data_IF_476237099370
#
_entry.id   IF_476237099370
#
_cell.length_a   1.000
_cell.length_b   1.000
_cell.length_c   1.000
_cell.angle_alpha   90.00
_cell.angle_beta   90.00
_cell.angle_gamma   90.00
#
_symmetry.space_group_name_H-M   'P 1'
#
loop_
_entity.id
_entity.type
_entity.pdbx_description
1 polymer ?
#
# COMPACT_ATOMS: atom_id res chain seq x y z
N UNK A 1 12.89 -12.41 -19.67
CA UNK A 1 13.95 -12.50 -18.83
C UNK A 1 14.57 -13.55 -18.64
N UNK A 2 14.19 -15.10 -18.69
CA UNK A 2 14.75 -16.22 -19.00
C UNK A 2 15.34 -16.55 -17.13
N UNK A 3 15.22 -15.47 -15.77
CA UNK A 3 15.64 -15.67 -14.60
C UNK A 3 14.69 -17.01 -13.73
N UNK A 4 15.55 -17.73 -13.16
CA UNK A 4 14.83 -18.77 -12.33
C UNK A 4 14.76 -18.17 -11.32
N UNK A 5 13.60 -18.45 -10.11
CA UNK A 5 13.40 -18.61 -9.13
C UNK A 5 14.40 -18.93 -7.78
N UNK A 6 15.73 -18.39 -7.17
CA UNK A 6 16.22 -19.67 -6.77
C UNK A 6 16.06 -19.35 -4.83
N UNK A 7 16.82 -20.26 -3.83
CA UNK A 7 16.19 -19.57 -2.87
C UNK A 7 16.52 -18.72 -2.25
N UNK A 8 16.69 -17.75 -1.06
CA UNK A 8 17.07 -16.58 -0.75
C UNK A 8 16.26 -15.53 -1.83
N UNK A 9 15.63 -15.28 -2.63
CA UNK A 9 15.43 -14.92 -3.43
C UNK A 9 14.31 -13.85 -3.10
N UNK A 10 14.62 -12.14 -3.36
CA UNK A 10 13.54 -11.57 -2.52
C UNK A 10 12.87 -10.89 -3.61
N UNK A 11 10.76 -11.44 -3.54
CA UNK A 11 10.34 -10.81 -5.00
C UNK A 11 9.43 -9.37 -4.83
N UNK A 12 9.31 -8.65 -4.85
CA UNK A 12 8.71 -7.30 -5.15
C UNK A 12 7.47 -7.27 -5.81
N UNK A 13 6.44 -6.84 -5.37
CA UNK A 13 5.15 -7.05 -5.99
C UNK A 13 4.24 -5.97 -6.17
N UNK A 14 3.86 -5.27 -6.63
CA UNK A 14 3.07 -3.83 -6.29
C UNK A 14 1.77 -4.28 -6.54
N UNK A 15 1.41 -4.07 -5.04
CA UNK A 15 0.21 -3.88 -4.60
C UNK A 15 -1.24 -4.23 -5.22
N UNK A 16 -1.27 -3.29 -6.60
CA UNK A 16 -2.43 -3.72 -7.49
C UNK A 16 -2.52 -4.63 -8.10
N UNK A 17 -1.78 -5.86 -8.53
CA UNK A 17 -1.69 -7.24 -8.53
C UNK A 17 -2.64 -7.96 -7.45
N UNK A 18 -2.77 -7.90 -5.89
CA UNK A 18 -3.09 -8.50 -4.88
C UNK A 18 -4.19 -7.83 -4.87
N UNK A 19 -4.24 -6.68 -4.61
CA UNK A 19 -5.92 -5.76 -4.88
C UNK A 19 -6.78 -6.02 -5.52
N UNK A 20 -6.28 -6.56 -6.94
CA UNK A 20 -7.03 -7.19 -8.15
C UNK A 20 -7.94 -8.42 -7.48
N UNK A 21 -6.76 -9.07 -6.90
CA UNK A 21 -6.84 -11.02 -6.79
C UNK A 21 -7.60 -11.11 -5.90
N UNK A 22 -7.46 -10.06 -4.76
CA UNK A 22 -8.81 -10.15 -3.57
C UNK A 22 -10.15 -9.42 -3.42
N UNK A 23 -10.40 -9.02 -4.98
CA UNK A 23 -11.49 -7.95 -5.17
C UNK A 23 -11.65 -6.58 -4.38
N UNK A 24 -10.74 -6.24 -4.09
CA UNK A 24 -10.46 -4.91 -3.70
C UNK A 24 -10.61 -3.58 -4.15
N UNK A 25 -11.86 -3.65 -5.31
CA UNK A 25 -12.18 -3.11 -6.31
C UNK A 25 -13.21 -2.06 -5.69
N UNK A 26 -13.58 -1.05 -6.01
CA UNK A 26 -14.86 -0.26 -5.44
C UNK A 26 -14.93 0.75 -6.93
N UNK A 27 -15.97 0.70 -6.94
CA UNK A 27 -16.93 1.40 -7.87
C UNK A 27 -17.79 2.92 -7.10
N UNK A 28 -17.58 4.10 -7.61
CA UNK A 28 -17.89 5.41 -7.10
C UNK A 28 -19.43 5.11 -6.91
N UNK A 29 -19.80 4.60 -8.50
CA UNK A 29 -21.44 4.68 -8.39
C UNK A 29 -22.28 4.07 -7.62
N UNK A 30 -21.67 3.20 -6.80
CA UNK A 30 -21.97 2.15 -5.51
C UNK A 30 -22.19 3.06 -4.02
N UNK A 31 -21.27 4.63 -4.03
CA UNK A 31 -20.83 5.26 -3.14
C UNK A 31 -22.19 5.90 -2.66
N UNK A 32 -22.18 5.65 -1.73
CA UNK A 32 -23.50 7.24 -1.30
C UNK A 32 -22.29 8.12 -0.19
N UNK A 33 -22.54 9.40 -0.52
CA UNK A 33 -21.41 9.97 0.46
C UNK A 33 -22.11 10.37 1.71
N UNK A 34 -21.48 10.52 2.68
CA UNK A 34 -21.79 10.83 4.16
C UNK A 34 -21.53 12.61 4.36
N UNK A 35 -22.58 13.71 5.18
CA UNK A 35 -22.25 14.55 5.50
C UNK A 35 -20.82 15.37 5.31
N UNK A 36 -19.86 14.36 6.51
CA UNK A 36 -18.96 14.47 6.38
C UNK A 36 -18.07 14.69 5.04
N UNK A 37 -18.24 13.63 4.22
CA UNK A 37 -17.76 13.32 3.42
C UNK A 37 -18.23 14.38 2.00
N UNK A 38 -18.90 15.36 2.26
CA UNK A 38 -19.42 15.86 1.61
C UNK A 38 -18.29 17.50 2.31
N UNK A 39 -18.46 17.50 3.19
CA UNK A 39 -17.48 18.87 3.72
C UNK A 39 -16.38 18.76 3.62
N UNK A 40 -15.79 17.39 3.40
CA UNK A 40 -14.41 17.41 3.48
C UNK A 40 -14.19 17.24 1.52
N UNK A 41 -14.71 17.07 0.68
CA UNK A 41 -14.87 16.91 -0.59
C UNK A 41 -14.95 18.50 -0.89
N UNK A 42 -15.76 19.71 -0.03
CA UNK A 42 -15.63 20.93 -0.41
C UNK A 42 -14.07 21.52 -0.21
N UNK A 43 -13.60 21.08 1.22
CA UNK A 43 -11.99 21.26 0.91
C UNK A 43 -11.08 21.13 0.08
N UNK A 44 -11.33 19.90 -0.02
CA UNK A 44 -10.08 18.90 -1.37
C UNK A 44 -10.81 19.23 -2.76
N UNK A 45 -11.76 19.63 -2.97
CA UNK A 45 -12.35 19.96 -4.36
C UNK A 45 -12.46 18.22 -5.11
N UNK A 46 -13.03 17.28 -4.26
CA UNK A 46 -12.64 16.43 -4.61
C UNK A 46 -13.82 15.40 -4.58
N UNK A 47 -14.38 14.51 -5.38
CA UNK A 47 -15.49 13.71 -5.85
C UNK A 47 -15.61 13.62 -4.11
N UNK A 48 -17.43 13.79 -4.18
CA UNK A 48 -17.84 13.05 -2.15
C UNK A 48 -17.79 11.62 -2.28
N UNK A 49 -18.13 10.73 -3.24
CA UNK A 49 -18.14 9.72 -3.14
C UNK A 49 -16.58 8.66 -3.26
N UNK A 50 -15.96 9.64 -3.79
CA UNK A 50 -14.31 9.42 -3.79
C UNK A 50 -13.98 9.59 -2.30
N UNK A 51 -14.36 10.61 -1.72
CA UNK A 51 -13.67 10.91 0.07
C UNK A 51 -14.53 10.32 0.98
N UNK A 52 -15.91 9.57 0.09
CA UNK A 52 -16.37 8.65 1.32
C UNK A 52 -15.25 7.69 1.08
N UNK A 53 -14.89 7.02 0.08
CA UNK A 53 -14.33 6.15 0.04
C UNK A 53 -13.03 5.75 0.95
N UNK A 54 -12.44 7.49 0.47
CA UNK A 54 -11.08 7.49 1.70
C UNK A 54 -11.28 7.00 2.41
N UNK A 55 -12.91 7.74 3.56
CA UNK A 55 -12.71 7.87 4.64
C UNK A 55 -13.36 6.42 5.23
N UNK A 56 -13.79 5.61 4.77
CA UNK A 56 -14.17 4.24 5.10
C UNK A 56 -12.75 3.49 5.08
N UNK A 57 -11.96 3.85 4.55
CA UNK A 57 -10.43 3.42 4.81
C UNK A 57 -9.56 4.18 5.75
N UNK A 58 -10.04 5.29 6.51
CA UNK A 58 -9.16 6.06 7.25
C UNK A 58 -9.66 6.07 8.47
N UNK A 59 -8.65 6.27 9.21
CA UNK A 59 -9.08 6.40 11.06
C UNK A 59 -9.12 7.33 11.33
N UNK A 60 -7.66 8.30 10.67
CA UNK A 60 -7.90 9.83 11.05
C UNK A 60 -7.31 10.43 10.38
N UNK A 61 -8.22 11.83 9.96
CA UNK A 61 -7.35 12.89 8.78
C UNK A 61 -6.41 13.77 9.24
N UNK A 62 -5.35 13.48 9.00
CA UNK A 62 -4.14 14.50 8.96
C UNK A 62 -4.36 16.10 8.37
N UNK A 63 -4.36 16.23 7.46
CA UNK A 63 -4.45 16.97 6.08
C UNK A 63 -5.75 17.21 4.71
N UNK A 64 -6.62 17.88 5.50
CA UNK A 64 -7.42 17.84 3.91
C UNK A 64 -6.85 19.74 3.44
N UNK A 65 -6.80 19.26 2.20
CA UNK A 65 -6.81 20.72 1.29
C UNK A 65 -6.79 20.44 -0.41
N UNK A 66 -7.17 21.45 -1.06
CA UNK A 66 -7.23 21.22 -2.63
C UNK A 66 -5.29 20.45 -3.12
N UNK A 67 -4.58 20.40 -3.02
CA UNK A 67 -3.55 19.71 -2.87
C UNK A 67 -3.74 18.71 -2.67
N UNK A 68 -3.94 18.10 -1.28
CA UNK A 68 -3.70 16.88 -0.70
C UNK A 68 -4.95 16.61 0.47
N UNK A 69 -5.27 15.07 0.50
CA UNK A 69 -6.00 14.30 1.57
C UNK A 69 -4.95 13.56 2.01
N UNK A 70 -4.43 13.82 3.01
CA UNK A 70 -3.53 13.20 3.76
C UNK A 70 -4.07 12.84 4.72
N UNK A 71 -3.77 10.79 5.14
CA UNK A 71 -4.81 10.10 6.40
C UNK A 71 -3.87 9.27 7.35
N UNK A 72 -4.27 9.01 8.20
CA UNK A 72 -3.64 7.68 9.06
C UNK A 72 -4.98 6.47 8.75
N UNK A 73 -4.03 5.90 7.33
CA UNK A 73 -5.03 4.36 7.17
C UNK A 73 -5.76 3.46 8.03
N UNK A 74 -5.91 2.41 8.11
CA UNK A 74 -6.52 1.64 9.25
C UNK A 74 -5.55 0.68 9.77
N UNK A 75 -4.68 0.70 8.90
CA UNK A 75 -3.10 0.28 8.94
C UNK A 75 -2.77 0.89 10.07
N UNK A 76 -2.67 2.41 10.70
CA UNK A 76 -2.04 2.76 11.05
C UNK A 76 -0.90 3.93 9.88
N UNK A 77 -0.86 3.95 8.77
CA UNK A 77 0.60 4.19 8.13
C UNK A 77 -0.27 5.61 7.60
N UNK A 78 0.65 6.67 7.56
CA UNK A 78 0.50 7.92 7.32
C UNK A 78 0.71 7.88 5.42
N UNK A 79 -0.47 8.63 4.95
CA UNK A 79 -0.76 8.23 3.40
C UNK A 79 -1.67 9.19 2.84
N UNK A 80 -1.26 9.32 1.61
CA UNK A 80 -2.16 9.90 0.30
C UNK A 80 -3.82 9.19 0.19
N UNK A 81 -4.77 9.76 0.68
CA UNK A 81 -6.22 9.40 -0.21
C UNK A 81 -6.13 7.77 -0.01
N UNK A 82 -6.07 7.56 1.72
CA UNK A 82 -5.65 5.82 2.29
C UNK A 82 -5.35 5.05 0.85
N UNK A 83 -4.38 5.41 0.53
CA UNK A 83 -3.47 4.31 -0.74
C UNK A 83 -4.43 3.73 -1.96
N UNK A 84 -6.14 4.48 -1.92
CA UNK A 84 -6.67 4.06 -2.57
C UNK A 84 -6.10 4.58 -3.96
N UNK A 85 -5.88 4.10 -5.30
CA UNK A 85 -5.53 4.37 -6.41
C UNK A 85 -7.31 3.88 -7.27
N UNK A 86 -6.42 4.89 -8.66
CA UNK A 86 -7.34 5.08 -10.10
C UNK A 86 -6.63 4.33 -11.32
N UNK A 87 -5.54 4.40 -10.94
CA UNK A 87 -4.77 3.71 -11.91
C UNK A 87 -4.51 2.16 -12.07
N UNK A 88 -4.67 2.01 -13.70
CA UNK A 88 -4.78 0.43 -13.79
C UNK A 88 -5.71 -0.26 -13.61
N UNK A 89 -6.99 0.16 -13.15
CA UNK A 89 -8.13 -0.71 -13.25
C UNK A 89 -9.14 -0.25 -14.05
N UNK A 90 -9.71 -1.24 -14.58
CA UNK A 90 -10.07 -1.20 -15.42
C UNK A 90 -12.06 -1.29 -15.84
N UNK A 91 -12.40 0.05 -16.41
CA UNK A 91 -13.53 1.00 -16.11
C UNK A 91 -13.72 1.91 -15.71
N UNK A 92 -14.32 3.15 -15.97
CA UNK A 92 -14.67 4.46 -15.34
C UNK A 92 -15.41 4.40 -14.10
N UNK A 93 -14.84 5.01 -13.22
CA UNK A 93 -15.07 5.12 -11.81
C UNK A 93 -14.72 4.23 -11.07
N UNK A 94 -13.81 3.26 -11.27
CA UNK A 94 -13.30 2.20 -10.58
C UNK A 94 -11.93 2.45 -9.90
N UNK A 95 -12.38 2.10 -8.38
CA UNK A 95 -10.80 2.16 -7.88
C UNK A 95 -10.15 1.01 -7.28
N UNK A 96 -8.87 1.02 -7.06
CA UNK A 96 -8.26 -0.11 -6.14
C UNK A 96 -7.70 0.30 -4.72
N UNK A 97 -8.85 -0.42 -3.71
CA UNK A 97 -8.49 -0.35 -2.46
C UNK A 97 -6.83 -1.44 -2.02
N UNK A 98 -6.57 -0.61 -1.31
CA UNK A 98 -5.00 -1.60 -0.74
C UNK A 98 -5.58 -2.90 -0.05
N UNK A 99 -4.55 -4.03 -0.53
CA UNK A 99 -5.22 -5.32 0.37
C UNK A 99 -5.52 -4.90 1.91
N UNK A 100 -6.57 -5.51 2.36
CA UNK A 100 -7.02 -5.85 4.03
C UNK A 100 -5.61 -5.93 4.60
N UNK A 101 -4.81 -6.93 4.48
CA UNK A 101 -3.87 -7.59 5.06
C UNK A 101 -2.52 -7.87 4.44
N UNK A 102 -1.76 -6.75 3.57
CA UNK A 102 -0.72 -7.11 2.83
C UNK A 102 0.54 -7.81 3.26
N UNK A 103 0.56 -8.28 4.99
CA UNK A 103 1.40 -9.23 5.05
C UNK A 103 0.76 -10.68 4.74
N UNK A 104 -0.23 -10.53 4.80
CA UNK A 104 -0.98 -12.07 5.16
C UNK A 104 -1.18 -12.35 2.81
N UNK A 105 -1.62 -10.94 2.16
CA UNK A 105 -1.14 -11.42 1.23
C UNK A 105 0.23 -11.84 0.41
N UNK A 106 1.33 -11.56 1.08
CA UNK A 106 2.66 -11.47 0.88
C UNK A 106 2.81 -13.05 1.26
N UNK A 107 2.40 -13.51 2.42
CA UNK A 107 2.82 -15.41 2.98
C UNK A 107 2.12 -16.01 1.76
N UNK A 108 0.85 -15.69 1.85
CA UNK A 108 -0.13 -16.46 0.51
C UNK A 108 1.14 -16.69 -0.53
N UNK A 109 0.70 -15.60 -1.29
CA UNK A 109 2.08 -15.42 -2.39
C UNK A 109 3.50 -16.66 -2.36
N UNK A 110 4.27 -15.83 -1.10
CA UNK A 110 5.61 -16.93 -0.91
C UNK A 110 5.27 -18.69 -0.67
N UNK A 111 4.08 -18.98 -0.15
CA UNK A 111 3.54 -20.15 0.25
C UNK A 111 3.47 -20.93 -1.27
N UNK A 112 2.81 -20.18 -2.19
CA UNK A 112 2.32 -20.11 -3.78
C UNK A 112 3.53 -20.51 -4.41
N UNK A 113 4.85 -19.53 -4.43
CA UNK A 113 5.74 -19.85 -4.90
C UNK A 113 6.27 -21.08 -4.53
N UNK A 114 6.63 -21.47 -3.02
CA UNK A 114 7.16 -22.52 -2.47
C UNK A 114 6.45 -23.80 -3.49
N UNK A 115 5.66 -24.06 -3.18
CA UNK A 115 4.42 -25.12 -4.24
C UNK A 115 5.27 -25.07 -4.99
N UNK A 116 4.44 -24.57 -5.96
CA UNK A 116 5.17 -24.43 -7.74
C UNK A 116 6.46 -24.64 -7.80
N UNK A 117 7.52 -23.96 -7.18
CA UNK A 117 9.26 -24.12 -7.50
C UNK A 117 9.69 -24.72 -7.02
N UNK A 118 9.43 -24.99 -5.36
CA UNK A 118 10.26 -25.95 -4.83
C UNK A 118 10.65 -24.95 -3.58
N UNK A 119 10.82 -23.87 -3.87
CA UNK A 119 11.90 -22.54 -3.42
C UNK A 119 11.62 -21.96 -2.35
N UNK A 120 12.39 -21.55 -1.37
CA UNK A 120 12.19 -20.79 -0.26
C UNK A 120 12.52 -19.33 -0.76
N UNK A 121 11.60 -17.99 -0.71
CA UNK A 121 11.78 -16.82 -1.16
C UNK A 121 10.92 -16.01 0.22
N UNK A 122 11.26 -14.76 -0.31
CA UNK A 122 10.75 -13.64 0.47
C UNK A 122 10.08 -13.12 -0.93
N UNK A 123 8.74 -12.23 0.13
CA UNK A 123 7.86 -11.57 -0.97
C UNK A 123 7.65 -10.27 -0.49
N UNK A 124 7.88 -8.85 -0.68
CA UNK A 124 7.53 -7.75 -0.52
C UNK A 124 6.42 -7.18 -1.27
N UNK A 125 5.11 -6.95 -0.64
CA UNK A 125 4.29 -6.25 -1.26
C UNK A 125 4.73 -4.37 -0.94
N UNK A 126 4.42 -3.91 -2.72
CA UNK A 126 5.02 -2.84 -2.42
C UNK A 126 3.97 -1.79 -2.65
N UNK A 127 4.24 -0.14 -2.25
CA UNK A 127 2.88 0.52 -3.00
C UNK A 127 3.86 2.10 -2.93
N UNK A 128 3.48 2.64 -4.26
CA UNK A 128 3.83 4.34 -4.56
C UNK A 128 3.67 5.18 -3.45
N UNK A 129 4.53 5.92 -2.74
CA UNK A 129 4.23 6.70 -1.59
C UNK A 129 5.44 8.12 -1.82
N UNK A 130 4.63 9.44 -1.50
CA UNK A 130 5.16 10.08 -1.46
C UNK A 130 5.89 10.30 -0.05
N UNK A 131 6.71 11.36 0.10
CA UNK A 131 7.23 11.34 1.07
C UNK A 131 8.07 12.69 2.13
N UNK A 132 7.99 13.28 3.10
CA UNK A 132 8.28 14.64 3.52
C UNK A 132 9.45 15.05 3.07
N UNK A 133 9.40 16.77 2.48
CA UNK A 133 11.01 17.46 1.90
C UNK A 133 11.58 16.80 1.20
N UNK A 134 10.66 15.72 0.08
CA UNK A 134 11.41 16.06 -1.41
C UNK A 134 10.37 15.46 -1.91
N UNK A 135 10.56 16.08 -3.66
CA UNK A 135 9.35 16.11 -4.42
C UNK A 135 9.63 14.37 -5.08
N UNK A 136 8.28 14.30 -5.79
CA UNK A 136 8.67 13.22 -6.56
C UNK A 136 8.16 11.63 -5.30
N UNK A 137 7.73 10.26 -6.18
CA UNK A 137 7.13 8.97 -5.17
C UNK A 137 8.37 7.90 -5.52
N UNK A 138 8.56 7.36 -4.62
CA UNK A 138 9.14 5.93 -4.16
C UNK A 138 8.15 5.05 -3.89
N UNK A 139 8.60 3.56 -4.02
CA UNK A 139 8.13 2.49 -3.49
C UNK A 139 8.59 2.23 -2.24
N UNK A 140 7.39 2.39 -1.32
CA UNK A 140 7.58 1.72 0.14
C UNK A 140 6.88 0.14 0.61
N UNK A 141 7.50 -0.31 1.28
CA UNK A 141 7.26 -1.85 1.61
C UNK A 141 5.63 -1.45 1.97
N UNK A 142 4.77 -1.95 1.99
CA UNK A 142 3.28 -2.05 2.41
C UNK A 142 2.97 -3.70 3.34
N UNK A 143 3.48 -4.73 2.96
CA UNK A 143 3.46 -5.57 3.37
C UNK A 143 5.16 -6.48 2.88
N UNK A 144 5.02 -7.84 3.80
CA UNK A 144 6.74 -8.66 3.90
C UNK A 144 6.04 -10.11 4.25
N UNK A 145 6.56 -10.88 3.68
CA UNK A 145 6.61 -12.55 3.88
C UNK A 145 8.24 -12.82 4.03
N UNK A 146 8.58 -13.69 5.08
CA UNK A 146 9.81 -14.65 4.91
C UNK A 146 11.41 -13.87 5.37
N UNK A 147 10.68 -11.93 4.98
CA UNK A 147 12.19 -11.30 5.73
C UNK A 147 12.36 -10.86 6.55
N UNK A 148 12.97 -10.61 7.40
CA UNK A 148 13.42 -9.52 8.54
C UNK A 148 13.40 -7.88 8.40
N UNK A 149 12.15 -7.08 8.77
CA UNK A 149 12.00 -5.42 7.89
C UNK A 149 13.25 -4.75 8.29
N UNK A 150 13.94 -5.77 9.54
CA UNK A 150 14.97 -4.74 10.24
C UNK A 150 16.36 -5.10 10.49
N UNK A 151 17.47 -4.81 9.92
CA UNK A 151 18.75 -5.07 10.55
C UNK A 151 18.99 -4.34 11.79
N UNK A 152 19.32 -5.45 12.62
CA UNK A 152 19.56 -4.89 13.88
C UNK A 152 21.24 -4.71 13.98
N UNK A 153 21.11 -3.22 14.19
CA UNK A 153 23.11 -2.70 14.34
C UNK A 153 23.39 -2.22 16.03
N UNK A 154 22.20 -2.68 16.76
CA UNK A 154 22.30 -2.52 18.40
C UNK A 154 23.19 -3.47 18.84
N UNK A 155 24.74 -2.74 19.33
CA UNK A 155 25.54 -3.49 20.31
C UNK A 155 26.69 -3.95 19.07
N UNK A 156 26.70 -3.54 17.29
CA UNK A 156 27.89 -3.72 17.04
C UNK A 156 28.46 -2.36 16.59
N UNK A 157 29.83 -2.69 16.33
CA UNK A 157 30.35 -1.85 16.50
C UNK A 157 30.66 -1.26 14.77
N UNK A 158 31.35 0.33 14.45
CA UNK A 158 30.87 0.46 13.35
C UNK A 158 33.41 0.53 12.70
N UNK A 159 33.66 0.90 11.48
CA UNK A 159 34.92 0.68 10.93
C UNK A 159 36.20 0.71 12.57
N UNK A 160 36.12 1.33 13.23
CA UNK A 160 37.00 2.11 13.90
C UNK A 160 37.07 1.55 15.74
N UNK A 161 35.97 0.55 15.44
CA UNK A 161 35.83 -0.29 16.96
C UNK A 161 34.93 0.57 17.62
N UNK A 162 34.03 1.55 16.92
CA UNK A 162 32.93 2.23 17.94
C UNK A 162 31.36 1.66 18.23
N UNK A 163 30.77 1.33 19.25
CA UNK A 163 29.52 1.19 19.57
C UNK A 163 28.78 2.22 19.12
#
# INVERSE_FOLDING_TARGET
>A
NQLRIEDGDVIVIAQKIFSKAEDRIAKLEDIVPSRKAEEIAQITGKDPRFVELVMRETNSIIKASPEVLLVKDRRKIICINAGIDKSNVKGKGRFALLPENPDTSAENCRKKIKKLTGKNVAVVVSDTYSRPFRRGQVNYAIGMAGIDPFKDYRGKTDLFGYL
#
